data_IF_215463504626
#
_entry.id   IF_215463504626
#
_cell.length_a   1.000
_cell.length_b   1.000
_cell.length_c   1.000
_cell.angle_alpha   90.00
_cell.angle_beta   90.00
_cell.angle_gamma   90.00
#
_symmetry.space_group_name_H-M   'P 1'
#
loop_
_entity.id
_entity.type
_entity.pdbx_description
1 polymer ?
#
# COMPACT_ATOMS: atom_id res chain seq x y z
N UNK A 1 -72.10 -3.40 2.94
CA UNK A 1 -72.73 -3.44 1.05
C UNK A 1 -71.36 -4.34 0.32
N UNK A 2 -72.45 -5.33 0.02
CA UNK A 2 -71.80 -6.27 -1.33
C UNK A 2 -70.39 -6.93 -1.35
N UNK A 3 -70.66 -8.50 -1.13
CA UNK A 3 -70.43 -9.34 -2.32
C UNK A 3 -69.53 -9.31 -3.43
N UNK A 4 -68.45 -10.45 -3.65
CA UNK A 4 -68.31 -11.79 -3.85
C UNK A 4 -67.51 -12.37 -3.25
N UNK A 5 -66.63 -13.07 -2.73
CA UNK A 5 -67.18 -14.45 -3.06
C UNK A 5 -66.32 -14.68 -4.43
N UNK A 6 -65.97 -16.08 -4.46
CA UNK A 6 -65.46 -16.80 -3.57
C UNK A 6 -64.28 -18.08 -4.08
N UNK A 7 -63.46 -18.64 -3.26
CA UNK A 7 -62.58 -19.98 -3.40
C UNK A 7 -62.89 -21.22 -3.08
N UNK A 8 -63.42 -22.47 -3.61
CA UNK A 8 -63.80 -23.65 -3.69
C UNK A 8 -63.47 -24.38 -4.41
N UNK A 9 -62.52 -25.82 -4.11
CA UNK A 9 -62.20 -27.00 -5.01
C UNK A 9 -63.28 -27.42 -4.97
N UNK A 10 -63.04 -28.94 -6.15
CA UNK A 10 -63.25 -30.23 -6.26
C UNK A 10 -62.95 -31.02 -7.59
N UNK A 11 -62.31 -31.97 -7.49
CA UNK A 11 -62.33 -33.34 -7.77
C UNK A 11 -62.62 -33.45 -9.24
N UNK A 12 -61.65 -34.72 -10.02
CA UNK A 12 -61.69 -35.85 -11.05
C UNK A 12 -60.95 -36.49 -11.80
N UNK A 13 -60.14 -37.30 -11.42
CA UNK A 13 -60.05 -38.49 -11.78
C UNK A 13 -59.02 -38.58 -13.60
N UNK A 14 -57.69 -39.10 -13.45
CA UNK A 14 -57.08 -39.95 -13.76
C UNK A 14 -57.25 -40.18 -15.20
N UNK A 15 -55.65 -40.46 -15.92
CA UNK A 15 -55.36 -42.17 -16.60
C UNK A 15 -54.00 -41.58 -16.93
N UNK A 16 -53.40 -43.03 -16.29
CA UNK A 16 -52.27 -43.11 -16.64
C UNK A 16 -51.94 -44.01 -18.36
N UNK A 17 -51.03 -43.74 -18.88
CA UNK A 17 -49.94 -44.65 -19.34
C UNK A 17 -48.81 -44.42 -19.53
N UNK A 18 -47.80 -45.32 -19.21
CA UNK A 18 -46.44 -45.71 -19.15
C UNK A 18 -45.57 -46.33 -19.86
N UNK A 19 -44.72 -45.97 -20.95
CA UNK A 19 -43.96 -46.90 -21.50
C UNK A 19 -42.46 -46.67 -21.56
N UNK A 20 -42.09 -47.21 -20.83
CA UNK A 20 -40.16 -47.85 -21.08
C UNK A 20 -40.18 -48.41 -22.00
N UNK A 21 -38.57 -48.72 -22.54
CA UNK A 21 -37.53 -48.61 -21.40
C UNK A 21 -35.93 -48.66 -22.81
N UNK A 22 -35.07 -48.16 -22.17
CA UNK A 22 -34.01 -48.95 -22.82
C UNK A 22 -32.88 -48.24 -24.26
N UNK A 23 -31.82 -47.61 -24.11
CA UNK A 23 -30.69 -48.61 -23.11
C UNK A 23 -29.69 -48.25 -24.60
N UNK A 24 -28.96 -47.11 -24.89
CA UNK A 24 -27.22 -47.29 -24.86
C UNK A 24 -26.51 -45.92 -25.31
N UNK A 25 -25.25 -46.18 -24.61
CA UNK A 25 -23.91 -45.16 -24.40
C UNK A 25 -23.81 -45.41 -25.51
N UNK A 26 -22.99 -44.64 -26.64
CA UNK A 26 -21.52 -44.27 -26.23
C UNK A 26 -20.47 -43.16 -26.02
N UNK A 27 -20.47 -42.81 -24.78
CA UNK A 27 -19.06 -41.93 -25.03
C UNK A 27 -18.45 -41.39 -26.29
N UNK A 28 -18.71 -40.00 -26.35
CA UNK A 28 -17.85 -39.03 -27.57
C UNK A 28 -17.66 -37.53 -26.53
N UNK A 29 -16.47 -37.41 -25.80
CA UNK A 29 -15.50 -36.20 -25.54
C UNK A 29 -16.03 -34.75 -26.53
N UNK A 30 -17.18 -33.76 -25.13
CA UNK A 30 -16.85 -32.62 -25.54
C UNK A 30 -15.98 -32.01 -24.97
N UNK A 31 -15.46 -31.81 -25.73
CA UNK A 31 -14.14 -30.82 -25.63
C UNK A 31 -14.18 -29.67 -24.58
N UNK A 32 -13.66 -29.24 -23.23
CA UNK A 32 -13.93 -28.47 -22.93
C UNK A 32 -12.87 -27.53 -22.92
N UNK A 33 -13.14 -26.45 -24.04
CA UNK A 33 -12.69 -25.30 -24.59
C UNK A 33 -13.38 -24.17 -23.81
N UNK A 34 -12.39 -24.14 -22.14
CA UNK A 34 -12.39 -22.36 -21.67
C UNK A 34 -10.89 -21.97 -22.57
N UNK A 35 -11.55 -20.98 -23.70
CA UNK A 35 -10.34 -20.26 -24.17
C UNK A 35 -10.22 -18.88 -22.76
N UNK A 36 -9.18 -19.11 -22.56
CA UNK A 36 -8.63 -17.76 -21.26
C UNK A 36 -8.45 -16.84 -23.10
N UNK A 37 -9.25 -15.80 -22.49
CA UNK A 37 -8.53 -14.86 -23.74
C UNK A 37 -7.10 -14.41 -23.83
N UNK A 38 -6.49 -13.97 -24.72
CA UNK A 38 -5.39 -13.03 -24.45
C UNK A 38 -5.46 -11.91 -23.64
N UNK A 39 -6.57 -11.52 -23.52
CA UNK A 39 -6.31 -9.93 -22.71
C UNK A 39 -6.60 -10.61 -21.28
N UNK A 40 -7.17 -11.72 -21.17
CA UNK A 40 -7.32 -12.27 -19.29
C UNK A 40 -5.91 -12.58 -19.07
N UNK A 41 -5.59 -13.11 -19.80
CA UNK A 41 -3.75 -13.55 -19.50
C UNK A 41 -2.99 -11.86 -19.65
N UNK A 42 -3.06 -11.04 -20.08
CA UNK A 42 -2.15 -9.74 -20.15
C UNK A 42 -2.73 -8.99 -18.85
N UNK A 43 -4.20 -9.15 -18.29
CA UNK A 43 -4.46 -8.46 -17.41
C UNK A 43 -3.92 -9.07 -16.08
N UNK A 44 -4.24 -10.66 -16.15
CA UNK A 44 -3.32 -11.16 -14.63
C UNK A 44 -1.94 -10.99 -14.84
N UNK A 45 -1.14 -11.40 -15.96
CA UNK A 45 0.33 -11.07 -15.67
C UNK A 45 0.42 -9.21 -15.00
N UNK A 46 -0.06 -8.56 -15.62
CA UNK A 46 0.12 -6.99 -15.17
C UNK A 46 0.10 -6.76 -13.44
N UNK A 47 -1.40 -7.38 -13.54
CA UNK A 47 -1.78 -7.36 -12.02
C UNK A 47 -0.84 -7.86 -11.04
N UNK A 48 -0.19 -9.23 -11.42
CA UNK A 48 0.51 -10.15 -10.36
C UNK A 48 2.01 -9.49 -10.58
N UNK A 49 2.46 -8.60 -11.74
CA UNK A 49 3.80 -7.37 -11.39
C UNK A 49 3.66 -6.40 -10.46
N UNK A 50 2.44 -5.68 -10.65
CA UNK A 50 2.37 -4.83 -9.23
C UNK A 50 2.04 -5.12 -7.92
N UNK A 51 1.53 -6.89 -7.80
CA UNK A 51 1.47 -7.07 -6.31
C UNK A 51 2.66 -7.07 -5.73
N UNK A 52 4.00 -7.72 -6.66
CA UNK A 52 4.84 -7.86 -6.47
C UNK A 52 6.09 -6.98 -6.61
N UNK A 53 5.11 -5.49 -6.54
CA UNK A 53 5.85 -4.21 -6.11
C UNK A 53 5.50 -3.59 -5.19
N UNK A 54 4.20 -4.14 -4.76
CA UNK A 54 3.42 -3.58 -3.76
C UNK A 54 4.08 -4.35 -2.50
N UNK A 55 3.77 -5.47 -2.51
CA UNK A 55 4.96 -6.54 -1.23
C UNK A 55 6.10 -6.31 -0.91
N UNK A 56 7.30 -5.10 -1.92
CA UNK A 56 8.38 -4.74 -1.62
C UNK A 56 8.16 -3.27 -0.90
N UNK A 57 7.07 -2.57 -1.66
CA UNK A 57 6.90 -1.31 -0.69
C UNK A 57 7.09 -1.14 0.68
N UNK A 58 5.99 -2.38 1.35
CA UNK A 58 5.77 -2.58 2.71
C UNK A 58 7.13 -3.22 3.83
N UNK A 59 7.64 -3.50 3.22
CA UNK A 59 8.89 -4.56 4.09
C UNK A 59 10.22 -3.49 4.72
N UNK A 60 9.90 -2.12 4.55
CA UNK A 60 11.27 -1.44 4.47
C UNK A 60 11.46 -0.96 6.16
N UNK A 61 10.41 -1.64 6.80
CA UNK A 61 10.62 -1.60 8.70
C UNK A 61 11.56 -2.78 9.36
N UNK A 62 11.77 -3.47 8.80
CA UNK A 62 12.52 -4.63 9.43
C UNK A 62 14.05 -4.31 8.85
N UNK A 63 14.26 -4.06 7.82
CA UNK A 63 16.16 -4.01 7.34
C UNK A 63 16.37 -3.40 8.59
N UNK A 64 16.52 -2.34 9.49
CA UNK A 64 17.39 -1.53 10.79
C UNK A 64 17.53 -1.92 12.00
N UNK A 65 16.79 -3.37 12.23
CA UNK A 65 16.90 -4.16 13.49
C UNK A 65 18.01 -5.11 13.70
N UNK A 66 18.37 -4.98 12.23
CA UNK A 66 19.47 -6.33 11.96
C UNK A 66 21.21 -5.85 12.02
N UNK A 67 20.88 -4.68 12.11
CA UNK A 67 22.35 -3.87 12.36
C UNK A 67 22.81 -3.75 13.45
N UNK A 68 21.57 -3.62 14.61
CA UNK A 68 22.16 -3.07 15.83
C UNK A 68 22.91 -3.93 16.90
N UNK A 69 22.65 -5.39 16.61
CA UNK A 69 23.66 -6.33 17.42
C UNK A 69 24.68 -6.35 17.76
N UNK A 70 25.30 -5.34 16.77
CA UNK A 70 27.36 -5.45 16.49
C UNK A 70 27.61 -4.45 17.38
N UNK A 71 26.67 -3.46 17.58
CA UNK A 71 27.60 -1.97 18.47
C UNK A 71 27.73 -1.85 19.79
N UNK A 72 26.61 -2.92 20.25
CA UNK A 72 26.67 -2.63 21.59
C UNK A 72 27.16 -2.25 22.66
N UNK A 73 28.23 -2.66 22.78
CA UNK A 73 29.51 -2.07 23.96
C UNK A 73 30.48 -0.69 23.85
N UNK A 74 30.73 -0.79 22.74
CA UNK A 74 31.55 0.46 22.23
C UNK A 74 31.37 1.74 22.90
N UNK A 75 30.43 2.01 23.25
CA UNK A 75 29.38 3.59 24.29
C UNK A 75 30.19 3.71 25.61
N UNK A 76 29.74 2.56 26.26
CA UNK A 76 29.87 2.77 27.75
C UNK A 76 31.51 2.61 28.69
N UNK A 77 33.05 2.60 27.65
CA UNK A 77 34.03 2.86 28.32
C UNK A 77 34.32 4.42 28.02
N UNK A 78 33.56 5.19 27.09
CA UNK A 78 33.58 6.67 26.43
C UNK A 78 33.37 7.72 27.89
N UNK A 79 34.31 8.80 27.77
CA UNK A 79 34.04 9.87 28.53
C UNK A 79 32.98 10.61 28.44
N UNK A 80 32.61 11.65 28.99
CA UNK A 80 31.46 12.42 28.91
C UNK A 80 31.69 13.45 27.64
N UNK A 81 33.21 13.92 27.72
CA UNK A 81 33.84 14.76 26.21
C UNK A 81 33.37 13.42 24.92
N UNK A 82 34.02 12.39 24.73
CA UNK A 82 34.12 11.84 23.70
C UNK A 82 32.79 11.19 23.70
N UNK A 83 31.70 11.02 24.33
CA UNK A 83 30.19 10.82 23.67
C UNK A 83 29.67 12.01 23.41
N UNK A 84 30.40 12.95 23.72
CA UNK A 84 29.46 14.92 23.05
C UNK A 84 30.12 14.83 21.38
N UNK A 85 31.49 14.14 21.39
CA UNK A 85 31.97 14.48 20.07
C UNK A 85 31.20 13.15 19.43
N UNK A 86 31.06 12.05 19.39
CA UNK A 86 30.98 10.47 18.68
C UNK A 86 29.02 11.14 18.28
N UNK A 87 28.30 11.76 19.47
CA UNK A 87 27.27 12.74 18.83
C UNK A 87 27.53 13.76 18.04
N UNK A 88 28.45 13.97 18.19
CA UNK A 88 28.63 15.77 16.90
C UNK A 88 28.79 15.35 15.65
N UNK A 89 29.53 14.44 15.09
CA UNK A 89 30.07 13.31 14.50
C UNK A 89 29.00 12.67 13.61
N UNK A 90 28.17 11.63 14.75
CA UNK A 90 26.34 11.49 13.70
C UNK A 90 25.83 12.22 13.57
N UNK A 91 25.66 13.44 14.03
CA UNK A 91 24.77 14.68 12.99
C UNK A 91 25.54 15.06 11.81
N UNK A 92 26.67 14.92 11.56
CA UNK A 92 27.45 15.05 10.41
C UNK A 92 26.76 14.02 9.06
N UNK A 93 26.32 12.97 9.49
CA UNK A 93 25.60 11.73 8.81
C UNK A 93 24.45 12.73 8.23
N UNK A 94 23.94 12.51 7.22
CA UNK A 94 22.49 12.65 6.22
C UNK A 94 21.26 12.08 6.69
N UNK A 95 21.88 10.37 7.28
CA UNK A 95 20.70 9.47 7.44
C UNK A 95 20.26 9.27 8.96
N UNK A 96 19.29 10.32 9.08
CA UNK A 96 18.58 10.21 10.07
C UNK A 96 18.14 8.40 10.99
N UNK A 97 17.73 7.39 9.85
CA UNK A 97 17.60 6.06 10.64
C UNK A 97 18.47 5.69 10.77
N UNK A 98 20.13 5.27 10.29
CA UNK A 98 20.88 4.73 10.94
C UNK A 98 21.83 5.22 12.44
N UNK A 99 21.45 6.25 12.38
CA UNK A 99 22.21 7.24 13.90
C UNK A 99 21.11 7.49 14.75
N UNK A 100 19.39 6.80 14.47
CA UNK A 100 18.65 6.91 15.39
C UNK A 100 18.99 5.72 16.74
N UNK A 101 19.54 4.71 16.15
CA UNK A 101 19.84 3.52 17.24
C UNK A 101 21.52 4.64 17.81
N UNK A 102 22.08 4.33 17.34
CA UNK A 102 23.64 4.98 18.13
C UNK A 102 23.22 6.36 18.78
N UNK A 103 22.56 7.20 18.68
CA UNK A 103 22.27 8.64 19.09
C UNK A 103 21.29 8.43 20.67
N UNK A 104 20.53 7.23 20.43
CA UNK A 104 19.56 6.44 21.90
C UNK A 104 20.98 5.80 22.84
N UNK A 105 21.81 5.21 22.42
CA UNK A 105 22.30 4.54 23.38
C UNK A 105 23.79 5.81 23.61
N UNK A 106 24.16 6.39 23.07
CA UNK A 106 25.00 7.86 23.42
C UNK A 106 24.03 8.10 24.72
N UNK A 107 22.89 8.66 24.12
CA UNK A 107 21.83 9.00 25.40
C UNK A 107 21.66 8.88 26.58
N UNK A 108 21.70 7.34 26.39
CA UNK A 108 21.60 6.47 27.66
C UNK A 108 22.80 6.44 28.60
N UNK A 109 23.71 6.33 27.99
CA UNK A 109 25.38 6.24 28.67
C UNK A 109 26.06 7.32 29.06
N UNK A 110 25.53 8.32 28.47
CA UNK A 110 25.86 10.16 28.81
C UNK A 110 24.92 10.26 30.08
N UNK A 111 23.73 9.89 29.81
CA UNK A 111 22.70 10.56 31.05
C UNK A 111 22.88 9.42 31.95
N UNK A 112 23.51 8.41 32.29
CA UNK A 112 23.96 7.53 33.34
C UNK A 112 25.09 8.08 33.98
N UNK A 113 26.30 8.01 33.46
CA UNK A 113 27.13 8.98 33.52
C UNK A 113 26.73 10.46 34.55
N UNK A 114 26.22 10.86 33.55
CA UNK A 114 25.88 12.24 34.11
C UNK A 114 24.98 11.88 35.28
N UNK A 115 24.68 11.16 35.29
CA UNK A 115 23.41 11.17 37.01
C UNK A 115 24.62 10.53 38.37
N UNK A 116 25.43 9.93 37.90
CA UNK A 116 26.33 9.64 39.09
C UNK A 116 27.67 10.78 39.35
N UNK A 117 27.89 11.02 38.45
CA UNK A 117 28.58 12.24 38.56
C UNK A 117 27.85 13.58 39.57
N UNK A 118 26.91 14.05 38.93
CA UNK A 118 25.71 14.30 39.61
C UNK A 118 25.70 14.42 41.62
N UNK A 119 24.80 13.02 41.22
CA UNK A 119 24.79 12.38 42.96
C UNK A 119 26.12 12.25 43.62
N UNK A 120 27.44 12.19 43.50
CA UNK A 120 28.48 12.35 43.54
C UNK A 120 28.92 14.07 44.53
N UNK A 121 28.53 14.61 43.14
CA UNK A 121 29.12 16.05 43.53
C UNK A 121 27.78 16.36 44.58
N UNK A 122 26.66 16.19 44.86
CA UNK A 122 25.41 16.69 45.87
C UNK A 122 25.95 15.86 46.85
N UNK A 123 26.63 14.29 47.16
CA UNK A 123 27.00 14.15 48.18
C UNK A 123 28.17 15.01 48.55
N UNK A 124 29.23 15.35 48.23
CA UNK A 124 30.46 15.70 48.68
C UNK A 124 30.17 17.69 49.29
N UNK A 125 29.33 17.83 48.50
CA UNK A 125 28.40 19.60 48.73
C UNK A 125 27.38 19.04 49.96
N UNK A 126 26.77 18.09 50.31
CA UNK A 126 26.29 17.61 51.42
C UNK A 126 27.03 17.49 52.90
N UNK A 127 28.03 16.85 52.34
CA UNK A 127 29.10 16.32 53.21
C UNK A 127 30.01 17.74 53.63
N UNK A 128 30.43 18.45 53.15
CA UNK A 128 30.91 20.31 53.34
C UNK A 128 29.80 20.93 54.48
N UNK A 129 28.51 20.46 54.46
CA UNK A 129 27.91 21.11 55.47
C UNK A 129 26.67 22.26 54.33
N UNK A 130 26.99 21.98 53.15
CA UNK A 130 26.13 23.13 52.21
C UNK A 130 24.26 22.87 52.15
N UNK A 131 23.07 23.17 52.16
CA UNK A 131 21.69 23.01 52.05
C UNK A 131 21.43 22.27 50.52
N UNK A 132 20.63 21.61 50.79
CA UNK A 132 20.52 20.88 49.07
C UNK A 132 19.76 22.03 48.41
N UNK A 133 18.83 23.22 48.60
CA UNK A 133 18.41 23.89 47.94
C UNK A 133 19.60 24.75 47.20
N UNK A 134 20.61 24.86 47.28
CA UNK A 134 21.37 25.75 47.01
C UNK A 134 22.50 24.95 45.65
N UNK A 135 22.43 23.62 45.87
CA UNK A 135 23.21 22.98 45.15
C UNK A 135 22.85 23.09 43.18
N UNK A 136 23.80 23.43 42.91
CA UNK A 136 24.21 24.07 40.74
C UNK A 136 25.10 23.34 40.74
N UNK A 137 24.81 22.32 39.91
CA UNK A 137 25.67 21.35 38.83
C UNK A 137 25.45 21.72 37.59
N UNK A 138 26.86 22.90 36.77
CA UNK A 138 26.51 22.90 35.62
C UNK A 138 28.14 22.59 34.91
N UNK A 139 27.47 21.62 33.83
CA UNK A 139 28.92 20.94 33.10
C UNK A 139 28.91 21.39 31.87
N UNK A 140 29.85 22.43 31.34
CA UNK A 140 29.60 22.42 30.19
C UNK A 140 29.62 21.40 28.67
N UNK A 141 29.89 19.96 29.23
CA UNK A 141 29.92 18.89 28.44
C UNK A 141 28.28 18.53 28.40
N UNK A 142 27.46 19.06 29.39
CA UNK A 142 25.94 19.19 29.37
C UNK A 142 25.11 19.55 28.44
N UNK A 143 25.77 21.09 28.49
CA UNK A 143 24.90 22.00 27.65
C UNK A 143 25.44 22.01 26.64
N UNK A 144 26.58 21.43 26.06
CA UNK A 144 27.23 20.87 24.75
C UNK A 144 26.09 20.02 23.96
N UNK A 145 25.65 18.42 25.26
CA UNK A 145 25.07 17.32 24.59
C UNK A 145 23.24 18.02 24.84
N UNK A 146 22.75 18.73 25.42
CA UNK A 146 21.80 19.36 25.19
C UNK A 146 21.15 20.26 24.25
N UNK A 147 22.24 20.66 23.59
CA UNK A 147 22.16 21.74 22.27
C UNK A 147 22.09 20.64 21.77
N UNK A 148 23.04 19.67 20.74
CA UNK A 148 23.23 18.45 19.86
C UNK A 148 21.93 17.75 19.52
N UNK A 149 21.03 17.46 21.49
CA UNK A 149 19.92 16.70 21.52
C UNK A 149 18.47 17.45 20.85
N UNK A 150 18.79 19.04 20.29
CA UNK A 150 17.72 19.70 20.66
C UNK A 150 17.75 19.53 17.99
N UNK A 151 19.37 19.88 18.52
CA UNK A 151 19.23 19.97 17.14
C UNK A 151 18.95 18.74 16.32
N UNK A 152 19.04 17.36 16.74
CA UNK A 152 18.75 15.93 16.62
C UNK A 152 17.43 16.20 16.49
N UNK A 153 16.75 16.48 17.15
CA UNK A 153 15.00 16.30 17.68
C UNK A 153 14.16 17.36 16.60
N UNK A 154 15.11 18.56 16.46
CA UNK A 154 14.23 19.32 15.41
C UNK A 154 14.48 19.05 13.82
N UNK A 155 15.28 18.18 13.45
CA UNK A 155 16.06 17.57 12.39
C UNK A 155 15.14 16.66 12.41
N UNK A 156 15.28 15.59 13.09
CA UNK A 156 13.77 14.21 13.22
C UNK A 156 12.41 14.63 13.05
N UNK A 157 12.07 15.52 13.72
CA UNK A 157 10.76 16.41 13.60
C UNK A 157 10.74 17.05 12.58
N UNK A 158 11.57 17.71 12.08
CA UNK A 158 11.35 18.22 10.67
C UNK A 158 11.07 16.85 9.38
N UNK A 159 11.90 16.12 9.40
CA UNK A 159 12.31 14.66 8.66
C UNK A 159 10.73 13.94 8.48
N UNK A 160 10.73 13.66 9.46
CA UNK A 160 9.53 12.55 9.69
C UNK A 160 7.78 13.80 9.22
N UNK A 161 7.70 15.14 9.57
CA UNK A 161 6.84 15.63 9.10
C UNK A 161 6.30 15.89 7.37
N UNK A 162 8.27 15.91 6.80
CA UNK A 162 8.11 16.09 5.37
C UNK A 162 7.40 14.45 4.92
N UNK A 163 8.30 13.47 5.70
CA UNK A 163 7.41 12.32 4.72
C UNK A 163 6.26 12.20 4.82
N UNK A 164 5.69 12.44 6.04
CA UNK A 164 3.97 12.56 6.39
C UNK A 164 3.71 13.38 5.72
N UNK A 165 3.82 14.52 4.76
CA UNK A 165 3.59 15.16 3.92
C UNK A 165 3.78 14.61 2.46
N UNK A 166 5.27 13.94 2.25
CA UNK A 166 5.10 13.68 0.98
C UNK A 166 3.95 12.20 0.79
N UNK A 167 3.67 11.34 1.82
CA UNK A 167 3.07 10.26 1.72
C UNK A 167 1.72 10.27 1.41
N UNK A 168 1.15 11.56 2.28
CA UNK A 168 -0.34 12.46 2.01
C UNK A 168 -0.26 12.99 0.52
N UNK A 169 0.67 13.18 -0.06
CA UNK A 169 0.55 14.06 -1.27
C UNK A 169 0.30 12.54 -2.35
N UNK A 170 1.54 11.71 -2.06
CA UNK A 170 1.54 10.31 -3.51
C UNK A 170 -0.49 10.34 -2.64
N UNK A 171 -0.82 9.72 -2.05
CA UNK A 171 -2.06 9.21 -1.56
C UNK A 171 -2.93 9.85 -2.18
N UNK A 172 -3.05 11.47 -2.21
CA UNK A 172 -3.86 11.87 -2.86
C UNK A 172 -3.77 11.92 -4.92
N UNK A 173 -2.51 11.54 -4.92
CA UNK A 173 -2.32 11.40 -6.18
C UNK A 173 -2.46 10.16 -6.85
N UNK A 174 -2.56 9.27 -6.05
CA UNK A 174 -3.11 7.57 -6.04
C UNK A 174 -4.47 7.89 -6.35
N UNK A 175 -5.24 8.33 -5.48
CA UNK A 175 -6.62 8.32 -5.40
C UNK A 175 -7.33 8.81 -6.92
N UNK A 176 -6.61 10.12 -7.28
CA UNK A 176 -6.93 10.76 -8.73
C UNK A 176 -6.46 10.34 -9.33
N UNK A 177 -5.39 9.19 -9.86
CA UNK A 177 -5.56 8.63 -10.78
C UNK A 177 -6.23 7.39 -10.72
N UNK A 178 -7.06 6.80 -9.50
CA UNK A 178 -8.37 6.01 -9.53
C UNK A 178 -9.23 6.40 -10.33
N UNK A 179 -9.43 8.01 -9.89
CA UNK A 179 -10.89 8.82 -10.85
C UNK A 179 -11.14 8.94 -11.78
N UNK A 180 -9.41 9.04 -12.19
CA UNK A 180 -9.30 9.32 -13.86
C UNK A 180 -9.38 8.16 -14.76
N UNK A 181 -8.74 7.10 -14.14
CA UNK A 181 -9.31 5.60 -14.47
C UNK A 181 -11.06 5.23 -14.69
N UNK A 182 -11.94 5.47 -13.56
CA UNK A 182 -13.11 5.61 -13.48
C UNK A 182 -14.06 5.99 -14.74
N UNK A 183 -13.43 7.14 -15.14
CA UNK A 183 -13.77 8.31 -15.65
C UNK A 183 -13.64 7.91 -17.43
N UNK A 184 -12.84 6.94 -17.30
CA UNK A 184 -12.23 6.76 -18.82
C UNK A 184 -13.53 5.70 -19.35
N UNK A 185 -13.79 4.98 -18.60
CA UNK A 185 -15.02 3.48 -19.07
C UNK A 185 -16.53 4.53 -19.39
N UNK A 186 -16.92 5.99 -19.00
CA UNK A 186 -17.91 6.95 -18.79
C UNK A 186 -17.56 6.96 -20.13
N UNK A 187 -16.95 7.57 -21.02
CA UNK A 187 -16.60 8.31 -21.98
C UNK A 187 -16.90 8.04 -23.62
N UNK A 188 -17.88 8.24 -24.36
CA UNK A 188 -18.00 7.88 -25.74
C UNK A 188 -16.86 8.04 -26.36
N UNK A 189 -15.52 8.00 -26.42
CA UNK A 189 -14.47 8.17 -27.26
C UNK A 189 -14.20 6.83 -28.00
N UNK A 190 -13.13 7.17 -28.49
CA UNK A 190 -12.47 5.54 -29.24
C UNK A 190 -11.62 5.01 -27.99
N UNK A 191 -11.70 3.64 -28.20
CA UNK A 191 -11.49 2.64 -27.50
C UNK A 191 -9.95 2.99 -27.50
N UNK A 192 -8.80 3.40 -28.29
CA UNK A 192 -7.80 3.29 -28.90
C UNK A 192 -7.17 4.36 -27.94
N UNK A 193 -7.86 5.45 -27.74
CA UNK A 193 -7.32 6.96 -26.81
C UNK A 193 -7.85 6.44 -25.53
N UNK A 194 -8.68 5.98 -25.25
CA UNK A 194 -8.90 5.38 -23.71
C UNK A 194 -7.64 4.35 -23.40
N UNK A 195 -7.76 3.52 -24.20
CA UNK A 195 -6.36 2.35 -23.32
C UNK A 195 -5.04 3.24 -23.60
N UNK A 196 -4.54 4.23 -24.51
CA UNK A 196 -3.37 4.75 -24.31
C UNK A 196 -3.40 5.90 -22.86
N UNK A 197 -4.28 6.82 -22.65
CA UNK A 197 -4.68 6.79 -21.51
C UNK A 197 -4.78 6.69 -20.17
N UNK A 198 -5.18 4.99 -20.26
CA UNK A 198 -5.25 4.47 -19.22
C UNK A 198 -3.63 3.83 -18.97
N UNK A 199 -2.71 3.28 -20.21
CA UNK A 199 -1.20 3.24 -20.35
C UNK A 199 -0.47 4.57 -18.49
N UNK A 200 -1.27 5.55 -19.58
CA UNK A 200 0.06 6.65 -18.84
C UNK A 200 -0.46 6.70 -17.37
N UNK A 201 -1.73 6.45 -17.17
CA UNK A 201 -2.49 6.40 -15.76
C UNK A 201 -1.45 5.67 -15.05
N UNK A 202 -1.40 4.34 -15.76
CA UNK A 202 -0.75 2.96 -14.93
C UNK A 202 0.87 3.48 -14.74
N UNK A 203 1.67 4.27 -15.81
CA UNK A 203 2.78 4.45 -15.90
C UNK A 203 2.88 5.52 -14.28
N UNK A 204 2.30 6.64 -14.35
CA UNK A 204 1.87 7.29 -13.10
C UNK A 204 2.07 6.86 -12.13
N UNK A 205 0.72 5.81 -12.06
CA UNK A 205 0.87 4.93 -10.38
C UNK A 205 2.14 4.21 -10.34
N UNK A 206 2.70 3.38 -11.34
CA UNK A 206 4.34 3.47 -10.55
C UNK A 206 5.25 3.90 -10.58
N UNK A 207 5.05 5.17 -10.78
CA UNK A 207 5.95 6.53 -10.56
C UNK A 207 5.90 7.25 -8.99
N UNK A 208 4.73 7.16 -9.00
CA UNK A 208 4.42 7.63 -7.17
C UNK A 208 4.97 6.74 -6.42
N UNK A 209 5.21 6.95 -5.20
CA UNK A 209 6.17 6.29 -3.92
C UNK A 209 5.30 6.39 -3.47
N UNK A 210 5.81 5.68 -1.98
CA UNK A 210 5.05 5.15 -0.93
C UNK A 210 3.49 5.92 -0.52
N UNK A 211 2.91 4.96 0.10
CA UNK A 211 1.60 6.10 0.53
C UNK A 211 1.48 5.66 2.59
N UNK A 212 0.76 6.60 3.04
CA UNK A 212 0.62 5.76 4.30
C UNK A 212 0.29 4.31 4.69
N UNK A 213 0.60 3.69 5.66
CA UNK A 213 0.84 2.35 5.97
C UNK A 213 -0.79 1.69 6.01
N UNK A 214 -1.60 2.58 6.52
CA UNK A 214 -2.81 2.64 7.09
C UNK A 214 -4.20 2.46 5.66
N UNK A 215 -3.51 3.43 4.63
CA UNK A 215 -3.95 3.44 3.31
C UNK A 215 -3.72 2.51 2.31
N UNK A 216 -2.35 2.25 2.22
CA UNK A 216 -2.01 1.13 1.41
C UNK A 216 -2.87 0.23 0.65
N UNK A 217 -3.30 -0.87 1.90
CA UNK A 217 -4.21 -1.69 1.19
C UNK A 217 -5.42 -1.62 0.47
N UNK A 218 -6.11 -0.46 1.26
CA UNK A 218 -7.18 -0.17 0.47
C UNK A 218 -7.00 0.77 -0.62
N UNK A 219 -6.17 1.92 -1.11
CA UNK A 219 -5.54 2.31 -2.33
C UNK A 219 -5.62 1.67 -3.23
N UNK A 220 -4.70 0.41 -3.18
CA UNK A 220 -3.91 -1.05 -3.79
C UNK A 220 -5.50 -1.65 -4.27
N UNK A 221 -6.11 -2.00 -3.44
CA UNK A 221 -7.71 -2.88 -4.09
C UNK A 221 -8.54 -2.29 -4.57
N UNK A 222 -8.79 -0.43 -4.43
CA UNK A 222 -9.23 0.20 -4.98
C UNK A 222 -9.10 0.38 -6.70
N UNK A 223 -7.62 0.61 -6.68
CA UNK A 223 -6.92 0.53 -7.92
C UNK A 223 -7.10 -0.69 -8.88
N UNK A 224 -7.12 -1.95 -8.29
CA UNK A 224 -6.79 -3.02 -9.35
C UNK A 224 -8.48 -3.36 -8.84
N UNK A 225 -9.64 -3.18 -8.13
CA UNK A 225 -11.03 -3.19 -8.88
C UNK A 225 -11.14 -2.57 -10.13
N UNK A 226 -11.07 -1.27 -10.41
CA UNK A 226 -11.26 -0.28 -11.53
C UNK A 226 -9.88 -0.79 -12.91
N UNK A 227 -8.90 -1.33 -12.41
CA UNK A 227 -7.71 -1.73 -13.57
C UNK A 227 -9.10 -2.51 -14.23
N UNK A 228 -9.14 -4.04 -13.52
CA UNK A 228 -9.96 -5.38 -14.05
C UNK A 228 -11.67 -4.87 -14.72
N UNK A 229 -11.84 -3.95 -13.86
CA UNK A 229 -13.29 -2.80 -14.25
C UNK A 229 -13.09 -2.21 -16.03
N UNK A 230 -11.91 -1.85 -15.91
CA UNK A 230 -11.55 -1.04 -17.39
C UNK A 230 -11.26 -2.15 -18.62
N UNK A 231 -10.68 -3.10 -18.03
CA UNK A 231 -10.21 -4.36 -19.20
C UNK A 231 -11.85 -5.07 -19.25
N UNK A 232 -12.49 -5.40 -18.14
CA UNK A 232 -13.66 -5.68 -18.84
C UNK A 232 -14.81 -5.01 -19.51
N UNK A 233 -14.60 -3.88 -19.81
CA UNK A 233 -15.00 -2.39 -20.80
C UNK A 233 -14.40 -2.68 -22.19
N UNK A 234 -13.13 -2.84 -21.95
CA UNK A 234 -12.41 -3.43 -23.53
C UNK A 234 -12.73 -4.57 -24.30
N UNK A 235 -12.67 -5.26 -23.25
CA UNK A 235 -13.62 -7.07 -23.53
C UNK A 235 -14.97 -6.97 -24.63
N UNK A 236 -15.76 -5.72 -23.77
CA UNK A 236 -17.42 -5.72 -24.27
C UNK A 236 -17.50 -4.92 -25.27
N UNK A 237 -16.80 -3.63 -25.26
CA UNK A 237 -16.76 -2.80 -26.49
C UNK A 237 -15.92 -3.67 -27.89
N UNK A 238 -14.92 -4.58 -27.73
CA UNK A 238 -14.63 -5.46 -28.46
C UNK A 238 -16.11 -6.02 -29.29
N UNK A 239 -16.06 -6.76 -28.56
CA UNK A 239 -16.86 -8.13 -29.06
C UNK A 239 -18.58 -7.20 -29.42
N UNK A 240 -18.76 -6.42 -28.55
CA UNK A 240 -19.67 -5.40 -29.14
C UNK A 240 -19.58 -4.92 -31.16
N UNK A 241 -18.07 -4.60 -31.24
CA UNK A 241 -18.09 -4.49 -32.42
C UNK A 241 -18.00 -5.36 -33.68
N UNK A 242 -17.28 -6.77 -32.78
CA UNK A 242 -17.05 -7.98 -33.56
C UNK A 242 -18.40 -8.10 -34.45
N UNK A 243 -20.00 -8.59 -32.86
CA UNK A 243 -20.70 -8.51 -33.40
C UNK A 243 -21.79 -7.95 -34.83
N UNK A 244 -21.05 -6.56 -34.33
CA UNK A 244 -21.57 -5.70 -35.38
C UNK A 244 -20.85 -6.06 -36.87
N UNK A 245 -19.78 -6.05 -36.74
CA UNK A 245 -18.68 -6.29 -38.02
C UNK A 245 -19.65 -7.49 -38.73
N UNK A 246 -20.01 -8.61 -38.01
CA UNK A 246 -20.26 -9.81 -38.50
C UNK A 246 -22.28 -9.84 -39.39
N UNK A 247 -22.64 -9.04 -37.99
CA UNK A 247 -23.76 -8.47 -38.96
C UNK A 247 -23.66 -7.66 -40.24
N UNK A 248 -23.01 -6.58 -40.25
CA UNK A 248 -23.10 -6.12 -41.12
C UNK A 248 -22.46 -6.79 -42.59
N UNK A 249 -21.51 -7.68 -42.53
CA UNK A 249 -20.74 -8.21 -43.10
C UNK A 249 -22.11 -9.47 -43.83
N UNK A 250 -22.98 -10.25 -42.87
CA UNK A 250 -23.92 -11.07 -43.31
C UNK A 250 -24.95 -9.98 -44.57
N UNK A 251 -25.78 -9.01 -44.00
CA UNK A 251 -26.35 -8.60 -44.24
C UNK A 251 -26.00 -8.05 -46.03
N UNK A 252 -24.89 -7.37 -46.37
CA UNK A 252 -24.04 -7.50 -47.76
C UNK A 252 -24.24 -8.64 -48.49
N UNK A 253 -23.32 -9.86 -47.79
CA UNK A 253 -23.60 -10.98 -48.65
C UNK A 253 -24.32 -11.30 -49.34
N UNK A 254 -25.75 -11.29 -48.24
CA UNK A 254 -27.45 -11.92 -48.68
C UNK A 254 -27.79 -10.64 -49.99
N UNK A 255 -27.07 -9.01 -49.59
CA UNK A 255 -28.04 -8.40 -50.89
C UNK A 255 -26.87 -8.79 -51.77
N UNK A 256 -25.68 -9.61 -51.93
CA UNK A 256 -24.70 -9.75 -53.11
C UNK A 256 -25.57 -11.25 -54.09
N UNK A 257 -25.87 -11.98 -52.97
CA UNK A 257 -26.62 -12.96 -53.18
C UNK A 257 -27.77 -13.31 -54.21
N UNK A 258 -28.52 -12.27 -53.84
CA UNK A 258 -30.30 -11.66 -54.50
C UNK A 258 -29.65 -11.32 -55.70
N UNK A 259 -28.51 -10.54 -56.56
CA UNK A 259 -28.92 -10.21 -57.49
C UNK A 259 -27.73 -11.22 -58.29
#
# INVERSE_FOLDING_TARGET
MNTHNNLQEADGLLEKENKEQKGKTPEKNAVDQTVKNDSDVEVINEITELEKEVAVENNDVESTNASIKETEDVYDNFELEDLTDAFEALLKNDDLYLIRPKINLIKKVFNTKFSELLNDSKKAFLAEGGNSIDFNFTSPHKKKFNSLSRNYRERNEKFQKSKKQDYKKNLELRLKIIEEIKALINVNQNSNTSYNNFKDLQDKWRNIGKVPLKDANNVWNNYRHHVERFYDFLHLDRDLRQRDYKYNLEKKTKNYRKC
#
